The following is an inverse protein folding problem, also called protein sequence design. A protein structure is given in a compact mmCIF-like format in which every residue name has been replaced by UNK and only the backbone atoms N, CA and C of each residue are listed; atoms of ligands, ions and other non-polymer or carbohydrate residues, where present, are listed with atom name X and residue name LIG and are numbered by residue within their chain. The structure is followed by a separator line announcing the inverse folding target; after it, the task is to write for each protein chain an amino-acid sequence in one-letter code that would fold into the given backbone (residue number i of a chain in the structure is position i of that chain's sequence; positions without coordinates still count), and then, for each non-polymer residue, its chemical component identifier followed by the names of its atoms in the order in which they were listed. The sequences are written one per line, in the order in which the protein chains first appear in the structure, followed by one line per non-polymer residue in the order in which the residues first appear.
data_IF_713086689242
#
_entry.id   IF_713086689242
#
_cell.length_a   1.000
_cell.length_b   1.000
_cell.length_c   1.000
_cell.angle_alpha   90.00
_cell.angle_beta   90.00
_cell.angle_gamma   90.00
#
_symmetry.space_group_name_H-M   'P 1'
#
loop_
_entity.id
_entity.type
_entity.pdbx_description
1 polymer ?
#
# COMPACT_ATOMS: atom_id res chain seq x y z
N UNK A 1 0.47 25.52 23.40
CA UNK A 1 1.02 24.49 22.43
C UNK A 1 0.67 24.78 20.97
N UNK A 2 1.33 24.57 20.36
CA UNK A 2 0.99 24.74 18.61
C UNK A 2 1.48 23.07 18.33
N UNK A 3 0.50 21.69 18.50
CA UNK A 3 0.65 20.90 17.53
C UNK A 3 0.24 21.12 16.15
N UNK A 4 1.01 21.22 14.75
CA UNK A 4 0.92 21.45 14.03
C UNK A 4 0.39 19.94 13.31
N UNK A 5 -0.36 20.47 12.08
CA UNK A 5 -0.37 19.53 11.21
C UNK A 5 0.29 17.56 11.29
N UNK A 6 -0.14 16.74 11.98
CA UNK A 6 0.01 15.71 12.53
C UNK A 6 1.42 15.16 11.07
N UNK A 7 2.67 15.04 12.13
CA UNK A 7 3.84 14.03 11.37
C UNK A 7 3.11 12.43 10.70
N UNK A 8 3.52 12.55 9.52
CA UNK A 8 3.11 10.91 9.29
C UNK A 8 4.17 10.00 9.88
N UNK A 9 3.72 8.83 10.28
CA UNK A 9 4.12 7.75 11.13
C UNK A 9 5.11 7.49 10.08
N UNK A 10 6.40 7.23 11.06
CA UNK A 10 7.74 6.48 10.63
C UNK A 10 7.87 5.54 9.33
N UNK A 11 7.00 4.56 9.60
CA UNK A 11 6.69 3.82 8.68
C UNK A 11 6.10 3.96 7.44
N UNK A 12 5.59 4.78 7.49
CA UNK A 12 4.79 5.55 5.87
C UNK A 12 5.86 6.03 4.87
N UNK A 13 6.99 6.70 5.77
CA UNK A 13 7.94 7.59 5.60
C UNK A 13 9.78 6.40 4.85
N UNK A 14 9.39 5.11 5.60
CA UNK A 14 10.38 4.35 5.50
C UNK A 14 10.58 3.78 4.10
N UNK A 15 9.00 3.52 3.26
CA UNK A 15 9.01 2.98 1.90
C UNK A 15 10.48 2.08 1.98
N UNK A 16 9.94 0.82 2.73
CA UNK A 16 10.85 0.10 2.43
C UNK A 16 10.30 -1.97 2.66
N UNK A 17 10.09 -2.52 1.70
CA UNK A 17 9.11 -3.41 2.16
C UNK A 17 9.47 -4.60 2.99
N UNK A 18 10.62 -4.77 3.07
CA UNK A 18 11.23 -5.48 4.17
C UNK A 18 10.98 -5.02 5.72
N UNK A 19 11.32 -3.67 5.69
CA UNK A 19 10.96 -3.28 7.47
C UNK A 19 9.31 -3.27 7.62
N UNK A 20 8.69 -2.59 6.41
CA UNK A 20 7.28 -2.35 6.46
C UNK A 20 6.44 -4.19 6.75
N UNK A 21 7.11 -5.49 5.48
CA UNK A 21 6.46 -6.48 6.04
C UNK A 21 6.64 -7.29 7.71
N UNK A 22 8.18 -6.84 8.25
CA UNK A 22 8.57 -7.19 9.30
C UNK A 22 8.00 -6.52 10.94
N UNK A 23 7.39 -5.11 9.92
CA UNK A 23 6.55 -4.40 11.14
C UNK A 23 4.90 -5.09 10.90
N UNK A 24 4.72 -5.13 9.76
CA UNK A 24 3.51 -5.80 10.03
C UNK A 24 3.04 -7.30 10.53
N UNK A 25 4.14 -8.15 9.96
CA UNK A 25 4.12 -9.32 10.79
C UNK A 25 4.08 -9.69 12.40
N UNK A 26 4.70 -8.74 12.83
CA UNK A 26 5.59 -9.00 13.92
C UNK A 26 5.04 -7.57 15.15
N UNK A 27 4.45 -6.51 14.60
CA UNK A 27 3.98 -5.19 15.60
C UNK A 27 2.71 -4.64 15.73
N UNK A 28 1.86 -6.13 14.90
CA UNK A 28 0.26 -5.39 14.64
C UNK A 28 -0.21 -4.91 15.51
N UNK A 29 0.10 -4.82 16.53
CA UNK A 29 -0.03 -3.69 17.73
C UNK A 29 0.31 -2.30 17.97
N UNK A 30 1.36 -1.98 17.47
CA UNK A 30 2.23 -0.87 17.31
C UNK A 30 1.32 0.61 16.81
N UNK A 31 1.28 1.58 17.15
CA UNK A 31 0.23 2.70 16.86
C UNK A 31 1.03 3.18 15.26
N UNK A 32 1.89 3.20 15.33
CA UNK A 32 2.92 3.14 13.51
C UNK A 32 2.18 2.51 12.58
N UNK A 33 2.22 0.60 13.09
CA UNK A 33 1.12 0.04 12.53
C UNK A 33 0.07 0.28 12.01
N UNK A 34 -0.90 0.32 13.23
CA UNK A 34 -2.76 0.67 13.05
C UNK A 34 -2.38 1.75 12.17
N UNK A 35 -2.11 3.22 12.48
CA UNK A 35 -2.00 4.38 11.58
C UNK A 35 -1.31 3.71 10.01
N UNK A 36 -0.31 3.49 10.06
CA UNK A 36 0.31 3.23 8.53
C UNK A 36 -0.92 2.26 7.75
N UNK A 37 -1.63 1.19 8.56
CA UNK A 37 -1.59 -0.10 7.84
C UNK A 37 -3.67 -0.25 7.91
N UNK A 38 -3.82 -0.04 9.07
CA UNK A 38 -5.41 -0.16 9.58
C UNK A 38 -6.15 1.15 9.64
N UNK A 39 -5.92 2.48 10.03
CA UNK A 39 -6.61 3.10 10.19
C UNK A 39 -6.51 4.05 8.80
N UNK A 40 -8.57 4.60 8.73
CA UNK A 40 -8.14 5.53 7.40
C UNK A 40 -7.61 7.21 7.46
N UNK A 41 -5.96 6.85 6.52
CA UNK A 41 -5.40 7.96 6.71
C UNK A 41 -5.13 8.37 5.28
N UNK A 42 -4.53 9.51 4.96
CA UNK A 42 -3.96 9.87 3.63
C UNK A 42 -3.25 8.85 3.00
N UNK A 43 -1.82 9.00 4.21
CA UNK A 43 -0.34 8.41 4.57
C UNK A 43 -0.78 6.75 3.91
N UNK A 44 -2.08 6.28 4.22
CA UNK A 44 -1.80 5.22 4.04
C UNK A 44 -2.49 4.44 2.51
N UNK A 45 -3.16 5.32 2.35
CA UNK A 45 -3.58 5.39 1.07
C UNK A 45 -2.37 6.23 -0.53
N UNK A 46 -1.66 6.94 0.10
CA UNK A 46 0.03 6.80 -0.62
C UNK A 46 0.58 5.92 -0.50
N UNK A 47 0.45 5.01 0.60
CA UNK A 47 1.42 4.25 0.85
C UNK A 47 0.68 2.34 0.01
N UNK A 48 -0.30 2.48 0.31
CA UNK A 48 -0.98 1.57 -0.74
C UNK A 48 -0.19 2.17 -2.16
N UNK A 49 -0.62 3.16 -2.54
CA UNK A 49 -0.65 3.86 -3.63
C UNK A 49 1.05 2.76 -4.07
N UNK A 50 1.62 3.52 -3.45
CA UNK A 50 3.24 3.00 -3.66
C UNK A 50 3.28 1.26 -3.60
N UNK A 51 2.75 1.08 -2.90
CA UNK A 51 2.95 -1.04 -2.89
C UNK A 51 2.40 -1.32 -4.59
N UNK A 52 1.30 -0.76 -4.82
CA UNK A 52 0.80 -1.20 -6.31
C UNK A 52 1.59 -0.70 -7.26
N UNK A 53 2.27 0.55 -6.83
CA UNK A 53 3.00 1.10 -8.56
C UNK A 53 4.51 0.20 -8.37
N UNK A 54 4.97 -0.37 -7.39
CA UNK A 54 6.19 -1.81 -7.28
C UNK A 54 5.61 -2.67 -7.96
N UNK A 55 4.42 -3.12 -7.80
CA UNK A 55 3.75 -4.59 -8.49
C UNK A 55 3.89 -4.64 -9.97
N UNK A 56 3.58 -3.49 -10.55
CA UNK A 56 3.72 -3.22 -11.80
C UNK A 56 5.08 -2.71 -12.59
N UNK A 57 6.13 -3.57 -12.85
CA UNK A 57 7.14 -2.86 -13.50
C UNK A 57 6.67 -2.31 -15.02
N UNK A 58 5.80 -2.32 -15.86
CA UNK A 58 5.32 -2.22 -16.80
C UNK A 58 5.59 -0.31 -16.77
N UNK A 59 5.45 0.27 -15.37
CA UNK A 59 4.96 1.46 -15.04
C UNK A 59 3.84 2.38 -15.45
N UNK A 60 2.90 1.25 -16.00
CA UNK A 60 1.17 1.24 -16.71
C UNK A 60 0.47 2.26 -15.02
N UNK A 61 0.50 1.38 -14.02
CA UNK A 61 -0.10 1.64 -12.63
C UNK A 61 0.38 2.58 -11.70
N UNK A 62 2.12 3.24 -12.47
CA UNK A 62 2.58 4.48 -11.93
C UNK A 62 1.51 5.95 -12.87
N UNK A 63 1.64 5.24 -13.86
CA UNK A 63 1.16 6.43 -14.93
C UNK A 63 -0.74 6.55 -14.89
N UNK A 64 -1.11 5.79 -14.27
CA UNK A 64 -2.78 5.79 -14.03
C UNK A 64 -2.88 6.93 -12.57
N UNK A 65 -2.06 5.69 -11.27
CA UNK A 65 -2.46 6.35 -10.54
C UNK A 65 -1.68 7.84 -10.17
N UNK A 66 -0.74 8.10 -10.79
CA UNK A 66 0.34 9.73 -10.42
C UNK A 66 -0.83 11.07 -11.24
N UNK A 67 -1.77 10.52 -11.52
CA UNK A 67 -2.51 11.49 -12.26
C UNK A 67 -2.92 12.38 -10.50
N UNK A 68 -3.29 13.88 -11.01
CA UNK A 68 -3.56 14.38 -10.43
C UNK A 68 -5.11 14.50 -10.09
N UNK A 69 -5.41 14.46 -9.03
CA UNK A 69 -6.80 14.26 -8.15
C UNK A 69 -7.39 14.57 -6.80
N UNK A 70 -8.36 14.26 -6.63
CA UNK A 70 -8.91 14.59 -4.94
C UNK A 70 -8.46 13.48 -4.72
N UNK A 71 -8.88 13.15 -3.10
CA UNK A 71 -8.65 11.95 -2.59
C UNK A 71 -9.54 11.00 -2.77
N UNK A 72 -11.10 11.26 -3.35
CA UNK A 72 -11.53 9.65 -3.54
C UNK A 72 -11.51 9.62 -5.07
N UNK A 73 -11.31 10.67 -6.12
CA UNK A 73 -10.80 9.94 -7.55
C UNK A 73 -9.53 9.12 -7.18
N UNK A 74 -8.17 9.45 -6.25
CA UNK A 74 -7.30 8.54 -6.36
C UNK A 74 -7.79 7.32 -5.54
N UNK A 75 -8.82 7.14 -4.48
CA UNK A 75 -9.29 5.78 -4.16
C UNK A 75 -9.98 5.05 -4.87
N UNK A 76 -10.57 5.62 -5.82
CA UNK A 76 -11.08 5.21 -6.94
C UNK A 76 -10.49 4.24 -7.95
N UNK A 77 -9.38 4.83 -8.43
CA UNK A 77 -8.26 4.62 -8.99
C UNK A 77 -7.73 3.54 -8.75
N UNK A 78 -7.47 3.40 -7.20
CA UNK A 78 -6.82 2.26 -6.38
C UNK A 78 -7.55 1.34 -6.20
N UNK A 79 -8.80 1.55 -6.32
CA UNK A 79 -9.77 0.44 -6.46
C UNK A 79 -9.61 -0.63 -7.96
N UNK A 80 -9.65 0.44 -8.72
CA UNK A 80 -9.75 -0.39 -10.13
C UNK A 80 -8.51 -0.98 -10.44
N UNK A 81 -7.36 -0.40 -9.90
CA UNK A 81 -6.25 -1.68 -9.90
C UNK A 81 -6.60 -3.32 -9.62
N UNK A 82 -6.86 -3.16 -7.82
CA UNK A 82 -6.80 -3.68 -6.68
C UNK A 82 -7.76 -5.21 -7.20
N UNK A 83 -8.69 -4.29 -7.95
CA UNK A 83 -10.12 -5.31 -8.25
C UNK A 83 -9.22 -6.51 -9.83
N UNK A 84 -8.58 -5.46 -10.36
CA UNK A 84 -7.68 -6.65 -11.44
C UNK A 84 -7.08 -7.76 -10.97
N UNK A 85 -6.69 -7.89 -9.65
CA UNK A 85 -5.86 -8.67 -9.27
C UNK A 85 -6.19 -9.82 -8.59
N UNK A 86 -8.13 -9.84 -8.76
CA UNK A 86 -8.68 -10.93 -8.72
C UNK A 86 -8.94 -11.54 -7.34
N UNK A 87 -8.20 -11.22 -6.33
CA UNK A 87 -8.16 -12.05 -4.96
C UNK A 87 -9.76 -12.17 -4.11
N UNK A 88 -10.58 -10.52 -4.22
CA UNK A 88 -11.42 -10.38 -3.46
C UNK A 88 -12.66 -9.96 -3.86
N UNK A 89 -14.00 -9.59 -3.55
CA UNK A 89 -14.85 -9.37 -4.22
C UNK A 89 -14.67 -7.30 -3.87
N UNK A 90 -15.24 -6.57 -5.19
CA UNK A 90 -15.16 -5.29 -5.16
C UNK A 90 -15.59 -4.71 -4.09
N UNK A 91 -16.53 -4.66 -2.76
CA UNK A 91 -17.12 -4.57 -1.45
C UNK A 91 -15.94 -4.53 -0.89
N UNK A 92 -15.30 -5.83 -0.57
CA UNK A 92 -13.85 -5.94 -0.02
C UNK A 92 -12.89 -5.32 -0.24
N UNK A 93 -12.53 -4.77 -1.34
CA UNK A 93 -11.55 -4.10 -1.66
C UNK A 93 -11.77 -2.80 -1.54
N UNK A 94 -12.78 -2.17 -1.87
CA UNK A 94 -13.83 -0.49 -1.03
C UNK A 94 -13.20 -0.73 0.54
N UNK A 95 -13.68 -1.13 0.72
CA UNK A 95 -13.66 -1.86 2.24
C UNK A 95 -11.94 -1.53 3.14
N UNK A 96 -11.29 -2.07 2.16
CA UNK A 96 -9.53 -2.11 2.40
C UNK A 96 -9.52 -0.77 2.11
N UNK A 97 -9.49 -0.26 0.78
CA UNK A 97 -8.94 1.54 0.29
C UNK A 97 -9.22 2.35 1.69
N UNK A 98 -10.59 2.21 1.78
CA UNK A 98 -11.02 3.26 2.83
C UNK A 98 -10.06 2.98 4.17
N UNK A 99 -9.68 1.86 4.58
CA UNK A 99 -9.01 1.90 5.90
C UNK A 99 -10.37 0.97 6.75
N UNK A 100 -11.93 0.62 6.12
CA UNK A 100 -12.72 0.08 7.20
C UNK A 100 -12.74 -1.12 7.86
N UNK A 101 -12.10 -1.88 6.85
CA UNK A 101 -12.32 -3.73 7.04
C UNK A 101 -11.51 -3.63 8.38
N UNK A 102 -12.13 -4.82 8.98
CA UNK A 102 -11.13 -5.32 10.41
C UNK A 102 -10.00 -5.60 9.79
N UNK A 103 -8.82 -5.70 10.82
CA UNK A 103 -7.47 -5.82 10.85
C UNK A 103 -7.04 -7.13 10.36
N UNK A 104 -8.37 -7.95 10.76
CA UNK A 104 -8.19 -9.63 10.19
C UNK A 104 -8.20 -10.15 8.59
N UNK A 105 -8.78 -8.85 8.40
CA UNK A 105 -8.77 -8.97 6.74
C UNK A 105 -8.15 -8.48 6.24
N UNK A 106 -7.30 -6.92 6.66
CA UNK A 106 -6.89 -5.98 5.90
C UNK A 106 -5.22 -6.54 6.02
N UNK A 107 -4.53 -7.43 7.37
CA UNK A 107 -3.85 -7.97 7.19
C UNK A 107 -3.38 -9.15 6.25
N UNK A 108 -3.82 -10.14 5.76
CA UNK A 108 -3.35 -10.76 4.60
C UNK A 108 -2.94 -10.23 3.43
N UNK A 109 -4.06 -9.18 3.08
CA UNK A 109 -4.18 -8.58 1.95
C UNK A 109 -2.60 -7.47 1.96
N UNK A 110 -2.70 -6.95 2.83
CA UNK A 110 -1.35 -6.62 2.52
C UNK A 110 -0.19 -7.02 2.74
N UNK A 111 0.15 -8.18 3.50
CA UNK A 111 0.72 -8.99 3.28
C UNK A 111 1.05 -9.51 1.80
N UNK A 112 -0.07 -9.87 0.95
CA UNK A 112 -0.10 -10.45 -0.28
C UNK A 112 0.53 -9.20 -1.18
N UNK A 113 -0.19 -7.84 -1.04
CA UNK A 113 0.44 -7.04 -2.04
C UNK A 113 1.49 -6.62 -2.10
N UNK A 114 2.20 -6.37 -0.44
CA UNK A 114 3.87 -6.52 -0.40
C UNK A 114 5.01 -7.27 -0.48
N UNK A 115 4.39 -8.90 -0.74
CA UNK A 115 5.06 -9.97 -1.16
C UNK A 115 5.00 -10.28 -2.90
N UNK A 116 4.13 -9.64 -3.28
CA UNK A 116 4.03 -9.62 -4.77
C UNK A 116 5.33 -8.34 -5.37
N UNK A 117 4.75 -7.62 -4.27
CA UNK A 117 5.67 -5.71 -5.19
C UNK A 117 7.24 -6.48 -4.72
N UNK A 118 7.76 -7.26 -3.87
CA UNK A 118 8.48 -7.59 -3.36
C UNK A 118 9.55 -8.61 -4.03
N UNK A 119 8.36 -9.73 -4.90
CA UNK A 119 8.88 -10.53 -6.09
C UNK A 119 8.94 -9.60 -7.19
N UNK A 120 7.88 -8.94 -7.78
CA UNK A 120 7.94 -7.98 -8.84
C UNK A 120 9.23 -7.44 -8.53
N UNK A 121 9.72 -6.99 -7.75
CA UNK A 121 11.61 -6.16 -7.90
C UNK A 121 12.40 -6.66 -7.72
N UNK A 122 12.40 -8.04 -7.24
CA UNK A 122 13.63 -9.38 -7.60
C UNK A 122 13.52 -9.41 -8.69
N UNK A 123 12.46 -9.97 -9.48
CA UNK A 123 12.64 -10.58 -10.73
C UNK A 123 13.22 -9.60 -11.35
N UNK A 124 12.91 -8.27 -11.73
CA UNK A 124 13.38 -6.95 -12.49
C UNK A 124 15.42 -7.22 -12.26
N UNK A 125 15.44 -7.11 -10.72
CA UNK A 125 16.45 -7.48 -10.88
C UNK A 125 17.84 -8.53 -11.24
N UNK A 126 17.25 -9.60 -11.58
CA UNK A 126 17.34 -10.22 -12.29
C UNK A 126 17.60 -10.55 -13.60
N UNK A 127 17.04 -9.59 -14.53
CA UNK A 127 17.03 -9.32 -15.42
C UNK A 127 17.70 -8.09 -15.80
N UNK A 128 18.08 -7.63 -15.23
CA UNK A 128 19.59 -6.74 -15.71
C UNK A 128 20.91 -7.54 -15.67
N UNK A 129 21.45 -7.49 -16.57
CA UNK A 129 22.49 -8.57 -17.19
C UNK A 129 23.95 -7.40 -16.52
N UNK A 130 24.78 -8.01 -15.39
CA UNK A 130 26.04 -7.60 -14.66
C UNK A 130 26.75 -6.42 -16.38
N UNK A 131 26.77 -5.35 -15.88
CA UNK A 131 27.31 -4.38 -17.14
C UNK A 131 28.83 -4.36 -15.97
#
# INVERSE_FOLDING_TARGET
MATGPGAAPDLVRCRNLAVLLEALESRDTDDDVQYAFYWPSFERLDLLRWVLVLIDPSGATERYLCSTGDVEEVRERVLGVLTQIKHFSAEHYAEFVYGLALPAVQKPLWIHLMKTAEWAQNELLQQQPER
#
